data_IF_305269320842
#
_entry.id   IF_305269320842
#
_cell.length_a   1.000
_cell.length_b   1.000
_cell.length_c   1.000
_cell.angle_alpha   90.00
_cell.angle_beta   90.00
_cell.angle_gamma   90.00
#
_symmetry.space_group_name_H-M   'P 1'
#
loop_
_entity.id
_entity.type
_entity.pdbx_description
1 polymer ?
#
# COMPACT_ATOMS: atom_id res chain seq x y z
N UNK A 1 26.50 -36.48 23.46
CA UNK A 1 25.29 -35.57 23.43
C UNK A 1 25.66 -34.15 22.93
N UNK A 2 25.36 -33.72 21.92
CA UNK A 2 25.78 -32.61 21.45
C UNK A 2 24.21 -31.80 21.27
N UNK A 3 24.59 -30.68 21.55
CA UNK A 3 23.50 -29.63 21.73
C UNK A 3 23.12 -29.67 20.34
N UNK A 4 22.47 -29.53 19.79
CA UNK A 4 21.62 -29.20 18.34
C UNK A 4 21.32 -27.69 18.76
N UNK A 5 22.30 -26.50 18.57
CA UNK A 5 22.08 -25.20 18.30
C UNK A 5 20.92 -24.98 17.24
N UNK A 6 20.12 -24.17 18.26
CA UNK A 6 18.09 -23.69 17.98
C UNK A 6 18.99 -22.48 17.37
N UNK A 7 17.88 -22.72 16.07
CA UNK A 7 17.78 -21.31 14.76
C UNK A 7 17.52 -19.77 15.44
N UNK A 8 18.63 -18.87 14.74
CA UNK A 8 18.13 -17.52 14.86
C UNK A 8 18.14 -17.25 13.09
N UNK A 9 16.78 -17.42 12.66
CA UNK A 9 16.14 -16.82 11.90
C UNK A 9 15.73 -15.44 12.10
N UNK A 10 16.92 -14.50 12.58
CA UNK A 10 16.71 -12.82 12.41
C UNK A 10 17.21 -13.03 10.72
N UNK A 11 16.52 -13.04 9.72
CA UNK A 11 16.16 -12.50 8.46
C UNK A 11 15.06 -11.54 8.91
N UNK A 12 15.63 -10.28 9.63
CA UNK A 12 15.40 -8.95 9.40
C UNK A 12 14.44 -8.52 8.03
N UNK A 13 13.13 -8.96 8.03
CA UNK A 13 12.71 -8.03 6.95
C UNK A 13 12.98 -6.85 7.38
N UNK A 14 13.64 -6.32 5.95
CA UNK A 14 14.21 -5.35 5.47
C UNK A 14 12.94 -4.81 4.86
N UNK A 15 11.90 -4.02 6.02
CA UNK A 15 10.51 -3.06 5.73
C UNK A 15 11.28 -2.39 4.03
N UNK A 16 10.83 -3.17 2.93
CA UNK A 16 10.73 -2.50 2.38
C UNK A 16 10.06 -0.91 2.01
N UNK A 17 10.86 -0.29 1.83
CA UNK A 17 9.93 1.24 2.22
C UNK A 17 9.11 1.48 0.73
N UNK A 18 7.63 2.05 1.11
CA UNK A 18 7.26 2.37 -0.01
C UNK A 18 7.06 4.05 -0.70
N UNK A 19 8.48 3.69 -1.67
CA UNK A 19 8.77 4.62 -2.02
C UNK A 19 7.99 5.63 -2.73
N UNK A 20 7.78 6.41 -3.15
CA UNK A 20 7.10 7.31 -4.58
C UNK A 20 7.73 8.16 -4.99
N UNK A 21 8.54 8.54 -5.99
CA UNK A 21 9.61 8.58 -6.53
C UNK A 21 8.83 10.13 -7.42
N UNK A 22 9.31 11.22 -7.50
CA UNK A 22 9.27 12.46 -8.07
C UNK A 22 9.59 12.75 -9.29
N UNK A 23 9.22 12.88 -10.97
CA UNK A 23 9.59 13.36 -11.48
C UNK A 23 9.37 14.74 -11.58
N UNK A 24 10.46 15.60 -12.64
CA UNK A 24 10.33 16.83 -12.91
C UNK A 24 10.10 17.22 -14.30
N UNK A 25 8.76 17.94 -14.34
CA UNK A 25 7.92 18.28 -15.28
C UNK A 25 8.13 19.70 -15.58
N UNK A 26 7.90 20.49 -17.01
CA UNK A 26 7.72 21.79 -17.06
C UNK A 26 6.26 22.23 -16.51
N UNK A 27 5.43 21.62 -15.71
CA UNK A 27 4.81 22.08 -14.95
C UNK A 27 4.85 22.14 -13.06
N UNK A 28 5.95 21.38 -13.01
CA UNK A 28 6.77 21.46 -11.47
C UNK A 28 6.75 19.57 -11.62
N UNK A 29 7.03 19.30 -10.04
CA UNK A 29 7.43 17.39 -9.81
C UNK A 29 6.10 16.77 -9.47
N UNK A 30 5.86 16.25 -9.98
CA UNK A 30 4.83 15.38 -9.84
C UNK A 30 5.29 13.72 -9.43
N UNK A 31 3.84 13.14 -9.40
CA UNK A 31 4.48 11.34 -8.96
C UNK A 31 4.83 10.82 -9.77
N UNK A 32 5.96 9.90 -10.30
CA UNK A 32 6.52 8.73 -11.16
C UNK A 32 5.11 7.38 -11.04
N UNK A 33 4.70 7.53 -12.55
CA UNK A 33 3.80 6.50 -12.70
C UNK A 33 3.83 4.95 -11.86
N UNK A 34 5.28 4.75 -12.58
CA UNK A 34 5.55 3.32 -12.34
C UNK A 34 5.77 3.33 -10.71
N UNK A 35 6.21 4.47 -9.98
CA UNK A 35 6.93 4.35 -8.66
C UNK A 35 5.68 4.40 -8.18
N UNK A 36 4.47 4.83 -8.27
CA UNK A 36 2.98 5.10 -7.65
C UNK A 36 2.45 3.72 -7.71
N UNK A 37 2.71 2.93 -9.30
CA UNK A 37 1.92 1.37 -9.36
C UNK A 37 2.96 0.75 -8.42
N UNK A 38 4.16 0.17 -8.13
CA UNK A 38 4.61 -0.42 -7.89
C UNK A 38 4.14 -0.31 -6.37
N UNK A 39 4.29 0.99 -5.49
CA UNK A 39 4.30 1.18 -4.46
C UNK A 39 2.74 0.47 -3.83
N UNK A 40 1.45 0.54 -4.91
CA UNK A 40 0.40 -0.10 -4.65
C UNK A 40 0.40 -1.18 -4.34
N UNK A 41 1.02 -1.90 -5.38
CA UNK A 41 1.06 -3.34 -5.48
C UNK A 41 1.42 -3.65 -3.95
N UNK A 42 2.91 -3.09 -3.43
CA UNK A 42 3.63 -3.09 -2.09
C UNK A 42 2.32 -2.68 -1.24
N UNK A 43 1.48 -1.76 -1.25
CA UNK A 43 0.28 -1.97 0.12
C UNK A 43 -0.24 -2.82 -0.13
N UNK A 44 -0.88 -3.59 -1.31
CA UNK A 44 -1.88 -4.53 -1.74
C UNK A 44 -1.02 -5.84 -1.04
N UNK A 45 0.18 -6.37 -1.36
CA UNK A 45 0.60 -6.90 -0.72
C UNK A 45 0.70 -7.25 0.46
N UNK A 46 1.30 -6.22 1.71
CA UNK A 46 1.38 -6.25 2.70
C UNK A 46 -0.01 -5.91 3.62
N UNK A 47 -1.33 -5.86 2.94
CA UNK A 47 -2.31 -5.95 3.05
C UNK A 47 -3.13 -7.24 3.39
N UNK A 48 -2.62 -8.24 2.07
CA UNK A 48 -3.01 -9.51 2.41
C UNK A 48 -2.05 -10.27 3.39
N UNK A 49 -1.09 -9.71 3.64
CA UNK A 49 0.25 -10.45 4.54
C UNK A 49 -0.67 -10.37 6.37
N UNK A 50 -1.12 -9.47 6.45
CA UNK A 50 -1.87 -9.08 7.51
C UNK A 50 -3.30 -9.34 8.06
N UNK A 51 -4.14 -9.63 6.72
CA UNK A 51 -5.02 -10.89 6.75
C UNK A 51 -4.85 -11.94 7.00
N UNK A 52 -3.40 -12.74 6.72
CA UNK A 52 -3.48 -13.82 7.18
C UNK A 52 -2.72 -13.80 8.40
N UNK A 53 -2.69 -12.79 9.05
CA UNK A 53 -1.90 -12.93 10.10
C UNK A 53 -3.14 -12.74 11.48
N UNK A 54 -4.15 -12.07 11.33
CA UNK A 54 -5.45 -12.00 11.33
C UNK A 54 -5.64 -13.22 11.21
N UNK A 55 -6.44 -14.13 10.33
CA UNK A 55 -6.85 -15.31 10.29
C UNK A 55 -5.95 -15.93 11.50
N UNK A 56 -4.60 -16.17 11.42
CA UNK A 56 -3.40 -17.05 12.44
C UNK A 56 -4.42 -16.62 14.16
N UNK A 57 -4.30 -15.43 13.93
CA UNK A 57 -4.38 -14.99 15.63
C UNK A 57 -6.18 -15.60 15.75
N UNK A 58 -6.76 -15.08 15.29
CA UNK A 58 -8.37 -15.22 14.94
C UNK A 58 -8.61 -16.67 15.18
N UNK A 59 -7.70 -18.35 14.81
CA UNK A 59 -8.15 -19.28 15.02
C UNK A 59 -6.97 -19.89 15.99
N UNK A 60 -6.13 -18.92 16.70
CA UNK A 60 -5.60 -19.14 18.17
C UNK A 60 -6.61 -18.91 19.24
N UNK A 61 -7.64 -17.82 18.69
CA UNK A 61 -8.28 -17.51 19.91
C UNK A 61 -9.69 -18.30 19.92
N UNK A 62 -9.97 -19.27 18.80
CA UNK A 62 -10.83 -20.15 19.14
C UNK A 62 -10.69 -21.24 19.62
N UNK A 63 -9.36 -21.34 19.94
CA UNK A 63 -9.07 -23.04 20.65
C UNK A 63 -9.41 -22.12 22.40
N UNK A 64 -10.16 -23.18 23.07
CA UNK A 64 -11.01 -22.91 24.09
C UNK A 64 -10.36 -22.93 25.46
N UNK A 65 -8.35 -23.10 25.35
CA UNK A 65 -8.48 -22.77 26.61
C UNK A 65 -6.83 -22.12 25.96
N UNK A 66 -6.87 -20.62 26.49
CA UNK A 66 -5.45 -19.85 26.08
C UNK A 66 -4.64 -19.85 27.59
N UNK A 67 -3.65 -20.11 27.78
CA UNK A 67 -2.84 -20.01 28.74
C UNK A 67 -2.76 -18.22 28.77
N UNK A 68 -2.51 -17.77 30.38
CA UNK A 68 -2.54 -16.03 29.99
C UNK A 68 -1.10 -15.42 29.42
N UNK A 69 -0.12 -16.18 29.06
CA UNK A 69 1.31 -15.80 28.59
C UNK A 69 0.51 -15.71 27.01
N UNK A 70 0.03 -16.33 26.46
CA UNK A 70 -0.22 -16.86 25.08
C UNK A 70 -1.48 -15.47 25.12
N UNK A 71 -2.67 -15.41 25.55
CA UNK A 71 -3.12 -13.93 25.99
C UNK A 71 -2.38 -13.03 25.31
N UNK A 72 -1.77 -12.47 26.35
CA UNK A 72 -0.81 -11.41 25.85
C UNK A 72 -0.07 -11.39 24.61
N UNK A 73 0.34 -12.39 23.83
CA UNK A 73 1.41 -12.19 22.73
C UNK A 73 0.26 -12.36 21.73
N UNK A 74 -0.94 -12.83 21.95
CA UNK A 74 -1.96 -12.11 21.21
C UNK A 74 -2.29 -11.25 21.06
N UNK A 75 -2.58 -10.33 22.17
CA UNK A 75 -2.60 -8.92 22.42
C UNK A 75 -2.08 -7.91 21.63
N UNK A 76 -0.93 -8.49 22.00
CA UNK A 76 0.49 -7.50 21.58
C UNK A 76 0.59 -7.46 19.63
N UNK A 77 -0.13 -8.90 19.58
CA UNK A 77 0.06 -9.09 18.08
C UNK A 77 -1.08 -8.31 17.51
N UNK A 78 -2.26 -8.21 18.22
CA UNK A 78 -3.25 -7.46 17.32
C UNK A 78 -2.80 -6.17 17.55
N UNK A 79 -2.26 -5.88 18.67
CA UNK A 79 -1.72 -4.36 18.36
C UNK A 79 -0.76 -3.79 17.60
N UNK A 80 0.57 -4.75 17.37
CA UNK A 80 0.64 -3.99 15.86
C UNK A 80 -0.12 -4.10 14.87
N UNK A 81 -1.17 -5.24 14.69
CA UNK A 81 -1.56 -5.36 13.83
C UNK A 81 -1.97 -4.12 13.43
N UNK A 82 -3.18 -3.49 14.64
CA UNK A 82 -3.56 -2.63 14.49
C UNK A 82 -2.53 -1.63 14.32
N UNK A 83 -1.45 -1.05 14.33
CA UNK A 83 -0.67 0.11 14.02
C UNK A 83 -0.27 -0.32 12.51
N UNK A 84 0.02 -1.42 11.92
CA UNK A 84 0.26 -1.37 10.68
C UNK A 84 -0.91 -1.51 9.53
N UNK A 85 -1.94 -1.95 10.09
CA UNK A 85 -3.30 -1.70 8.81
C UNK A 85 -3.56 -0.07 9.29
N UNK A 86 -3.17 0.44 10.44
CA UNK A 86 -3.38 1.93 10.68
C UNK A 86 -2.28 3.23 9.43
N UNK A 87 -1.46 2.39 9.71
CA UNK A 87 0.08 2.68 8.91
C UNK A 87 -0.28 2.70 6.98
N UNK A 88 -0.98 1.90 6.51
CA UNK A 88 -1.30 1.54 5.48
C UNK A 88 -2.69 2.03 5.03
N UNK A 89 -3.33 2.39 5.91
CA UNK A 89 -4.63 3.08 5.49
C UNK A 89 -4.19 4.61 4.90
N UNK A 90 -3.19 5.29 5.98
CA UNK A 90 -2.39 6.47 5.64
C UNK A 90 -1.81 6.34 4.65
N UNK A 91 -0.80 5.70 4.22
CA UNK A 91 -0.29 5.21 3.01
C UNK A 91 -1.61 5.44 1.75
N UNK A 92 -2.56 4.84 1.73
CA UNK A 92 -3.73 4.56 0.79
C UNK A 92 -4.05 6.06 0.61
N UNK A 93 -4.51 6.59 1.91
CA UNK A 93 -5.60 8.26 1.47
C UNK A 93 -4.75 8.93 0.87
N UNK A 94 -3.03 9.05 1.08
CA UNK A 94 -2.21 9.55 0.03
C UNK A 94 -2.40 8.93 -1.23
N UNK A 95 -2.33 7.84 -1.65
CA UNK A 95 -2.10 7.04 -3.19
C UNK A 95 -3.85 7.57 -3.69
N UNK A 96 -4.79 7.76 -3.00
CA UNK A 96 -6.04 8.32 -3.48
C UNK A 96 -6.33 9.95 -3.95
N UNK A 97 -5.53 10.26 -3.46
CA UNK A 97 -5.15 11.79 -3.26
C UNK A 97 -4.74 12.38 -4.50
N UNK A 98 -3.42 11.09 -5.22
CA UNK A 98 -2.48 11.60 -5.98
C UNK A 98 -3.75 10.80 -7.07
N UNK A 99 -4.28 10.09 -6.89
CA UNK A 99 -5.19 9.55 -8.49
C UNK A 99 -6.20 10.17 -8.60
N UNK A 100 -6.73 10.91 -7.72
CA UNK A 100 -7.59 12.23 -7.77
C UNK A 100 -7.27 13.01 -8.56
N UNK A 101 -6.13 14.08 -8.66
CA UNK A 101 -5.10 14.57 -9.26
C UNK A 101 -5.22 14.72 -10.51
N UNK A 102 -4.23 13.06 -11.20
CA UNK A 102 -4.28 12.49 -12.01
C UNK A 102 -5.58 12.36 -13.14
N UNK A 103 -6.81 11.91 -12.78
CA UNK A 103 -7.79 11.60 -13.04
C UNK A 103 -8.65 13.32 -13.70
N UNK A 104 -8.70 14.18 -12.88
CA UNK A 104 -9.13 15.63 -12.91
C UNK A 104 -8.08 15.91 -13.85
N UNK A 105 -6.76 15.54 -13.86
CA UNK A 105 -5.87 16.10 -15.44
C UNK A 105 -6.30 15.57 -16.30
N UNK A 106 -6.55 14.49 -16.74
CA UNK A 106 -7.11 13.42 -17.65
C UNK A 106 -8.56 13.97 -18.27
N UNK A 107 -9.39 14.33 -17.64
CA UNK A 107 -10.53 15.08 -18.03
C UNK A 107 -10.36 16.36 -18.51
N UNK A 108 -9.33 17.17 -17.95
CA UNK A 108 -9.11 18.36 -18.84
C UNK A 108 -8.03 18.16 -20.11
N UNK A 109 -7.07 17.18 -20.27
CA UNK A 109 -7.14 16.61 -21.79
C UNK A 109 -7.86 16.28 -22.28
N UNK A 110 -8.99 15.69 -21.56
CA UNK A 110 -10.12 15.20 -22.85
C UNK A 110 -10.81 15.94 -23.16
N UNK A 111 -11.23 17.78 -22.52
CA UNK A 111 -11.76 18.72 -23.50
C UNK A 111 -11.12 19.58 -23.89
N UNK A 112 -9.90 19.65 -23.64
CA UNK A 112 -8.91 19.66 -24.69
C UNK A 112 -9.07 19.36 -26.21
N UNK A 113 -8.55 18.07 -26.08
CA UNK A 113 -8.89 17.68 -27.19
C UNK A 113 -10.37 17.67 -28.09
N UNK A 114 -11.58 17.57 -27.15
CA UNK A 114 -12.77 18.16 -27.83
C UNK A 114 -12.50 19.35 -28.65
N UNK A 115 -12.10 20.65 -27.95
CA UNK A 115 -12.12 21.53 -28.56
C UNK A 115 -10.70 21.78 -29.65
N UNK A 116 -10.05 20.99 -29.82
CA UNK A 116 -8.84 20.47 -31.24
C UNK A 116 -9.52 19.85 -32.08
N UNK A 117 -10.34 19.04 -31.78
CA UNK A 117 -11.27 17.76 -33.07
C UNK A 117 -12.46 18.91 -33.45
N UNK A 118 -13.00 19.91 -32.79
CA UNK A 118 -14.06 21.19 -33.37
C UNK A 118 -13.09 22.26 -33.89
N UNK A 119 -12.08 22.34 -33.40
CA UNK A 119 -11.20 23.61 -34.29
C UNK A 119 -10.90 23.06 -35.44
N UNK A 120 -10.35 22.00 -35.48
CA UNK A 120 -9.67 21.13 -37.10
C UNK A 120 -11.37 20.88 -38.05
N UNK A 121 -12.17 20.12 -37.73
CA UNK A 121 -13.61 20.31 -38.52
C UNK A 121 -14.26 21.79 -38.90
N UNK A 122 -13.66 22.87 -38.05
CA UNK A 122 -14.13 24.36 -38.25
C UNK A 122 -13.17 24.37 -40.02
N UNK A 123 -11.55 24.18 -39.90
CA UNK A 123 -10.64 24.95 -40.66
C UNK A 123 -11.20 23.72 -41.91
N UNK A 124 -11.73 22.57 -42.08
CA UNK A 124 -11.96 21.54 -43.07
C UNK A 124 -13.05 22.20 -44.00
N UNK A 125 -13.94 23.07 -43.40
CA UNK A 125 -15.19 23.60 -44.03
C UNK A 125 -15.21 24.56 -44.83
#
# INVERSE_FOLDING_TARGET
>A
MSEKNVQNPDESDEEESIEINQIETPRGRVPEFESTFRALEKISARLLEQDEKIEKVATQLTSRHLPTVQVKEIQDAIQALRSDIAELEKRLEYMEDILGEIQERLNLLDYLADIVERYLKTQES
#
